data_IF_888843858510
#
_entry.id   IF_888843858510
#
_cell.length_a   1.000
_cell.length_b   1.000
_cell.length_c   1.000
_cell.angle_alpha   90.00
_cell.angle_beta   90.00
_cell.angle_gamma   90.00
#
_symmetry.space_group_name_H-M   'P 1'
#
loop_
_entity.id
_entity.type
_entity.pdbx_description
1 polymer ?
#
# COMPACT_ATOMS: atom_id res chain seq x y z
N UNK A 1 -10.40 7.17 3.32
CA UNK A 1 -10.27 5.49 3.37
C UNK A 1 -10.78 4.35 1.89
N UNK A 2 -9.85 3.53 1.59
CA UNK A 2 -10.35 3.11 0.27
C UNK A 2 -11.42 1.97 0.46
N UNK A 3 -12.86 2.96 -0.02
CA UNK A 3 -14.45 2.15 0.30
C UNK A 3 -14.50 1.85 -1.35
N UNK A 4 -13.18 2.07 -2.49
CA UNK A 4 -13.82 1.18 -3.76
C UNK A 4 -13.51 0.40 -3.96
N UNK A 5 -11.93 -0.25 -3.02
CA UNK A 5 -11.35 -1.72 -3.39
C UNK A 5 -12.48 -2.70 -2.52
N UNK A 6 -12.37 -2.44 -1.45
CA UNK A 6 -13.17 -3.42 -0.63
C UNK A 6 -15.09 -3.39 -1.21
N UNK A 7 -15.49 -2.77 -1.86
CA UNK A 7 -16.78 -2.61 -2.40
C UNK A 7 -16.48 -4.06 -3.44
N UNK A 8 -15.39 -3.65 -4.56
CA UNK A 8 -14.88 -4.34 -5.80
C UNK A 8 -15.22 -6.00 -5.38
N UNK A 9 -14.18 -5.50 -3.88
CA UNK A 9 -13.89 -7.30 -3.40
C UNK A 9 -15.20 -7.73 -3.34
N UNK A 10 -16.47 -7.65 -2.49
CA UNK A 10 -17.78 -7.83 -1.99
C UNK A 10 -18.58 -7.61 -3.37
N UNK A 11 -18.25 -7.34 -4.74
CA UNK A 11 -19.03 -7.16 -6.28
C UNK A 11 -18.17 -8.20 -6.88
N UNK A 12 -17.27 -9.13 -6.68
CA UNK A 12 -16.63 -10.06 -7.25
C UNK A 12 -17.22 -11.32 -6.25
N UNK A 13 -17.06 -11.70 -5.41
CA UNK A 13 -17.51 -12.44 -4.21
C UNK A 13 -19.22 -12.71 -4.51
N UNK A 14 -19.75 -11.67 -5.18
CA UNK A 14 -21.25 -11.59 -5.02
C UNK A 14 -21.22 -12.21 -6.40
N UNK A 15 -20.95 -11.79 -6.86
CA UNK A 15 -20.83 -11.83 -8.69
C UNK A 15 -20.71 -13.66 -9.34
N UNK A 16 -19.84 -13.95 -8.41
CA UNK A 16 -19.14 -15.71 -8.61
C UNK A 16 -19.96 -16.27 -7.71
N UNK A 17 -21.25 -15.95 -6.47
CA UNK A 17 -22.04 -16.88 -5.89
C UNK A 17 -21.01 -17.55 -5.05
N UNK A 18 -19.69 -16.84 -4.12
CA UNK A 18 -19.18 -17.15 -3.19
C UNK A 18 -19.82 -16.98 -1.81
N UNK A 19 -19.79 -18.02 -1.27
CA UNK A 19 -20.50 -17.22 0.30
C UNK A 19 -19.34 -16.74 1.50
N UNK A 20 -18.05 -17.76 1.26
CA UNK A 20 -17.20 -17.40 1.66
C UNK A 20 -15.87 -18.02 1.29
N UNK A 21 -14.63 -17.38 1.66
CA UNK A 21 -13.77 -17.40 1.32
C UNK A 21 -12.28 -17.70 1.82
N UNK A 22 -11.20 -17.87 1.83
CA UNK A 22 -10.05 -17.54 2.33
C UNK A 22 -9.61 -16.83 1.46
N UNK A 23 -9.27 -15.41 2.30
CA UNK A 23 -8.70 -14.15 1.86
C UNK A 23 -6.75 -14.13 1.93
N UNK A 24 -5.83 -14.47 0.65
CA UNK A 24 -4.57 -14.19 0.51
C UNK A 24 -4.31 -13.03 0.40
N UNK A 25 -3.20 -12.38 0.60
CA UNK A 25 -2.88 -11.45 0.34
C UNK A 25 -1.51 -11.13 1.15
N UNK A 26 -0.45 -10.67 0.29
CA UNK A 26 0.76 -10.30 0.70
C UNK A 26 1.16 -8.70 0.64
N UNK A 27 2.32 -7.80 1.56
CA UNK A 27 2.64 -6.48 0.80
C UNK A 27 1.34 -5.78 0.93
N UNK A 28 0.87 -4.87 -0.05
CA UNK A 28 0.28 -4.23 0.07
C UNK A 28 -1.69 -4.67 0.49
N UNK A 29 -1.44 -5.76 -0.77
CA UNK A 29 -2.99 -7.15 -0.04
C UNK A 29 -3.14 -7.28 0.63
N UNK A 30 -1.71 -7.00 1.83
CA UNK A 30 -2.13 -7.62 3.15
C UNK A 30 -3.07 -6.68 4.05
N UNK A 31 -2.39 -5.65 3.59
CA UNK A 31 -3.10 -4.04 4.37
C UNK A 31 -4.69 -4.08 3.60
N UNK A 32 -5.08 -4.49 2.24
CA UNK A 32 -5.92 -4.73 2.26
C UNK A 32 -6.97 -6.17 2.97
N UNK A 33 -6.71 -7.22 2.38
CA UNK A 33 -6.69 -8.30 3.11
C UNK A 33 -7.08 -8.20 4.11
N UNK A 34 -6.08 -7.54 5.57
CA UNK A 34 -7.01 -7.02 7.18
C UNK A 34 -8.01 -5.97 7.23
N UNK A 35 -8.20 -5.03 6.36
CA UNK A 35 -9.26 -4.32 6.29
C UNK A 35 -10.45 -4.49 5.40
N UNK A 36 -10.53 -5.32 4.91
CA UNK A 36 -11.53 -6.23 4.43
C UNK A 36 -12.21 -7.42 5.49
N UNK A 37 -11.21 -8.10 6.23
CA UNK A 37 -11.47 -9.26 7.15
C UNK A 37 -11.92 -8.29 8.14
N UNK A 38 -11.79 -7.38 8.51
CA UNK A 38 -11.92 -6.17 9.79
C UNK A 38 -13.46 -5.81 9.14
N UNK A 39 -13.89 -5.42 8.31
CA UNK A 39 -15.03 -5.35 7.95
C UNK A 39 -16.12 -6.37 7.28
N UNK A 40 -15.80 -7.35 7.23
CA UNK A 40 -16.59 -8.30 6.47
C UNK A 40 -15.93 -9.82 7.33
N UNK A 41 -16.14 -9.91 8.45
CA UNK A 41 -15.49 -11.18 9.68
C UNK A 41 -16.20 -12.50 9.26
N UNK A 42 -17.18 -12.25 8.46
CA UNK A 42 -18.28 -13.26 8.27
C UNK A 42 -18.11 -13.95 6.81
N UNK A 43 -17.92 -13.34 5.90
CA UNK A 43 -17.25 -13.96 4.52
C UNK A 43 -16.10 -14.72 4.69
N UNK A 44 -15.01 -14.41 5.77
CA UNK A 44 -13.46 -14.59 6.00
C UNK A 44 -13.45 -16.17 6.69
N UNK A 45 -12.99 -17.26 5.89
CA UNK A 45 -13.11 -18.59 6.62
C UNK A 45 -11.60 -18.67 6.74
N UNK A 46 -10.03 -17.89 6.30
CA UNK A 46 -9.35 -17.69 7.23
C UNK A 46 -8.30 -17.00 6.34
N UNK A 47 -7.29 -16.22 6.53
CA UNK A 47 -6.20 -15.34 6.00
C UNK A 47 -4.69 -15.70 5.84
N UNK A 48 -4.38 -15.75 4.57
CA UNK A 48 -2.82 -16.32 4.06
C UNK A 48 -2.29 -14.97 4.09
N UNK A 49 -1.19 -14.44 5.05
CA UNK A 49 -0.72 -13.33 5.06
C UNK A 49 1.01 -12.86 4.92
N UNK A 50 1.71 -12.38 3.69
CA UNK A 50 2.54 -12.69 3.78
C UNK A 50 3.67 -10.61 3.35
N UNK A 51 4.64 -10.68 4.25
CA UNK A 51 5.08 -9.43 4.20
C UNK A 51 4.24 -8.46 4.83
N UNK A 52 3.86 -8.24 6.13
CA UNK A 52 2.65 -7.16 6.61
C UNK A 52 3.37 -6.01 6.44
N UNK A 53 1.97 -5.41 5.96
CA UNK A 53 2.28 -3.90 5.87
C UNK A 53 0.77 -3.21 6.32
N UNK A 54 0.93 -2.64 7.22
CA UNK A 54 0.07 -2.02 7.94
C UNK A 54 -0.53 -0.29 7.38
N UNK A 55 0.54 0.29 6.94
CA UNK A 55 0.07 1.20 6.50
C UNK A 55 0.54 2.84 7.93
N UNK A 56 1.50 2.15 9.01
CA UNK A 56 1.57 3.10 9.83
C UNK A 56 2.88 4.21 9.39
N UNK A 57 2.36 5.25 9.82
CA UNK A 57 3.66 6.53 9.16
C UNK A 57 5.46 5.85 9.19
N UNK A 58 5.50 5.24 10.27
CA UNK A 58 6.72 4.77 10.56
C UNK A 58 7.49 3.90 9.04
N UNK A 59 6.29 3.08 8.72
CA UNK A 59 6.76 1.83 7.76
C UNK A 59 6.71 2.59 6.85
N UNK A 60 5.95 3.80 6.37
CA UNK A 60 5.96 4.87 5.11
C UNK A 60 7.02 5.64 5.38
N UNK A 61 7.64 6.27 6.35
CA UNK A 61 8.76 6.73 6.52
C UNK A 61 9.90 5.95 6.23
N UNK A 62 10.07 4.82 6.93
CA UNK A 62 10.93 4.13 6.85
C UNK A 62 11.68 3.39 5.33
N UNK A 63 10.15 3.34 3.75
CA UNK A 63 10.90 2.93 2.98
C UNK A 63 10.79 4.44 1.65
N UNK A 64 10.31 5.20 2.50
CA UNK A 64 10.34 5.91 1.35
C UNK A 64 11.08 7.88 2.06
N UNK A 65 11.43 7.85 3.45
CA UNK A 65 12.20 9.07 3.51
C UNK A 65 13.66 8.36 3.58
N UNK A 66 13.92 8.03 4.94
CA UNK A 66 14.57 7.30 5.65
C UNK A 66 14.72 5.98 6.17
N UNK A 67 15.74 5.23 5.82
CA UNK A 67 15.56 3.64 6.60
C UNK A 67 15.93 2.54 5.74
N UNK A 68 15.28 2.32 4.63
CA UNK A 68 15.70 1.20 3.65
C UNK A 68 17.10 2.05 2.82
N UNK A 69 17.53 3.34 2.71
CA UNK A 69 18.30 4.04 2.60
C UNK A 69 19.43 3.79 2.86
N UNK A 70 19.42 3.37 4.19
CA UNK A 70 20.52 3.12 4.73
C UNK A 70 21.19 1.51 4.51
N UNK A 71 20.22 0.53 3.82
CA UNK A 71 20.48 -0.85 3.16
C UNK A 71 20.82 -0.32 1.55
N UNK A 72 20.87 0.23 0.99
CA UNK A 72 20.64 -0.19 -0.10
C UNK A 72 20.73 1.89 -0.79
N UNK A 73 21.64 2.12 -0.21
CA UNK A 73 22.51 4.07 -0.71
C UNK A 73 22.76 3.97 -2.26
N UNK A 74 23.17 3.01 -3.19
CA UNK A 74 23.00 3.46 -4.37
C UNK A 74 21.78 3.21 -4.96
N UNK A 75 20.72 2.56 -4.91
CA UNK A 75 19.25 2.74 -5.27
C UNK A 75 18.67 4.11 -4.76
N UNK A 76 19.35 4.31 -3.57
CA UNK A 76 18.52 5.39 -2.69
C UNK A 76 19.02 7.06 -3.67
N UNK A 77 20.32 6.94 -4.13
CA UNK A 77 20.71 8.15 -5.08
C UNK A 77 20.20 8.75 -6.38
N UNK A 78 19.59 7.44 -6.74
CA UNK A 78 18.66 7.66 -8.00
C UNK A 78 17.09 7.91 -8.03
N UNK A 79 16.76 7.09 -6.52
CA UNK A 79 15.48 8.01 -6.18
C UNK A 79 15.06 9.35 -5.81
N UNK A 80 16.62 9.54 -5.05
CA UNK A 80 16.49 11.39 -4.69
C UNK A 80 17.14 12.18 -6.11
N UNK A 81 17.56 11.95 -6.85
CA UNK A 81 18.20 12.57 -7.94
C UNK A 81 17.34 13.20 -8.62
N UNK A 82 16.14 12.83 -8.84
CA UNK A 82 14.65 13.79 -9.43
C UNK A 82 14.31 14.86 -8.82
N UNK A 83 14.33 14.97 -7.16
CA UNK A 83 13.47 15.93 -6.23
C UNK A 83 14.84 16.82 -5.89
N UNK A 84 14.36 17.79 -6.16
CA UNK A 84 14.87 19.03 -5.67
C UNK A 84 15.59 19.16 -4.03
N UNK A 85 16.23 19.90 -3.54
CA UNK A 85 17.07 19.73 -2.30
C UNK A 85 16.33 20.22 -1.05
N UNK A 86 15.24 21.06 -1.55
CA UNK A 86 14.38 22.03 -0.74
C UNK A 86 13.26 20.99 -0.71
N UNK A 87 13.04 20.18 -1.42
CA UNK A 87 11.72 19.13 -1.41
C UNK A 87 11.68 17.88 -0.23
N UNK A 88 13.30 17.71 -0.01
CA UNK A 88 13.84 16.11 0.42
C UNK A 88 13.22 15.94 1.90
N UNK A 89 12.97 17.19 2.11
CA UNK A 89 12.05 16.52 3.59
C UNK A 89 11.06 16.23 3.74
N UNK A 90 10.21 15.80 2.91
CA UNK A 90 8.75 15.17 2.29
C UNK A 90 8.87 14.51 0.62
N UNK A 91 9.45 13.59 0.44
CA UNK A 91 9.96 12.63 -0.67
C UNK A 91 8.51 12.16 -0.82
N UNK A 92 7.18 11.98 -0.28
CA UNK A 92 6.44 11.57 -0.75
C UNK A 92 5.15 12.82 -1.68
N UNK A 93 5.43 13.85 -0.75
CA UNK A 93 4.65 14.85 -1.48
C UNK A 93 5.25 15.24 -2.37
N UNK A 94 6.76 15.14 -2.54
CA UNK A 94 7.12 15.39 -3.74
C UNK A 94 6.86 15.20 -4.97
N UNK A 95 7.14 13.81 -4.49
CA UNK A 95 6.54 12.64 -5.61
C UNK A 95 5.30 12.76 -6.21
N UNK A 96 4.07 12.33 -5.45
CA UNK A 96 3.04 13.15 -5.63
C UNK A 96 2.53 14.28 -6.46
N UNK A 97 3.26 15.15 -6.27
CA UNK A 97 3.20 16.39 -6.96
C UNK A 97 3.44 16.15 -8.53
N UNK A 98 4.72 15.45 -8.63
CA UNK A 98 5.27 14.98 -10.16
C UNK A 98 4.50 14.09 -10.64
N UNK A 99 3.26 13.30 -10.12
CA UNK A 99 2.96 11.63 -10.74
C UNK A 99 1.34 12.34 -11.08
N UNK A 100 1.04 13.41 -10.27
CA UNK A 100 -0.08 13.92 -10.82
C UNK A 100 -0.22 15.31 -11.30
N UNK A 101 1.66 15.64 -11.95
CA UNK A 101 1.53 16.89 -12.66
C UNK A 101 0.61 16.70 -14.30
N UNK A 102 0.15 17.98 -14.27
CA UNK A 102 -0.71 17.48 -16.03
C UNK A 102 0.75 18.32 -17.18
N UNK A 103 1.93 18.83 -16.68
CA UNK A 103 3.10 18.56 -17.42
C UNK A 103 3.94 17.53 -16.33
N UNK A 104 4.15 16.43 -17.94
CA UNK A 104 5.14 15.15 -18.26
C UNK A 104 6.41 15.10 -17.68
#
# INVERSE_FOLDING_TARGET
>A
MCGTSLSDIEKLRVKLGIDQWVVFGGSWGSTLSLAYSQTHPERCLGLILRGIFMLRQKEILWFYQEGASYIFPDAWEDYIKPIPQAERHDLISAYYQRLTSPDP
#
